data_IF_534342710459
#
_entry.id   IF_534342710459
#
_cell.length_a   1.000
_cell.length_b   1.000
_cell.length_c   1.000
_cell.angle_alpha   90.00
_cell.angle_beta   90.00
_cell.angle_gamma   90.00
#
_symmetry.space_group_name_H-M   'P 1'
#
loop_
_entity.id
_entity.type
_entity.pdbx_description
1 polymer ?
#
# COMPACT_ATOMS: atom_id res chain seq x y z
N UNK A 1 16.31 28.32 3.94
CA UNK A 1 16.71 27.10 4.31
C UNK A 1 16.19 26.43 2.62
N UNK A 2 17.44 25.72 2.61
CA UNK A 2 16.14 24.31 1.68
C UNK A 2 15.27 23.83 1.66
N UNK A 3 13.90 24.11 1.27
CA UNK A 3 12.75 22.82 1.45
C UNK A 3 13.39 22.01 1.61
N UNK A 4 12.93 20.83 2.57
CA UNK A 4 13.29 19.58 2.35
C UNK A 4 12.31 18.92 1.45
N UNK A 5 13.01 18.67 0.03
CA UNK A 5 12.67 18.07 -1.13
C UNK A 5 11.97 16.44 -0.61
N UNK A 6 10.79 16.93 -1.44
CA UNK A 6 10.10 15.02 -1.53
C UNK A 6 9.85 14.23 -2.96
N UNK A 7 10.23 13.23 -2.74
CA UNK A 7 10.28 12.01 -3.78
C UNK A 7 9.19 11.36 -3.79
N UNK A 8 8.88 11.18 -4.87
CA UNK A 8 7.98 10.01 -4.91
C UNK A 8 8.18 9.02 -6.16
N UNK A 9 8.76 8.06 -5.91
CA UNK A 9 9.59 6.96 -6.99
C UNK A 9 8.75 5.56 -6.88
N UNK A 10 9.11 4.68 -7.80
CA UNK A 10 8.97 3.62 -7.76
C UNK A 10 10.18 2.94 -6.96
N UNK A 11 10.00 2.12 -6.11
CA UNK A 11 10.91 0.90 -5.39
C UNK A 11 12.14 0.37 -6.46
N UNK A 12 13.30 0.54 -5.53
CA UNK A 12 14.64 -0.54 -6.12
C UNK A 12 14.55 -1.36 -5.23
N UNK A 13 15.48 -2.54 -5.79
CA UNK A 13 16.11 -3.88 -4.55
C UNK A 13 16.91 -3.07 -3.38
N UNK A 14 17.66 -2.21 -3.81
CA UNK A 14 18.18 -1.38 -2.62
C UNK A 14 17.44 -0.55 -1.58
N UNK A 15 15.84 -0.54 -1.80
CA UNK A 15 14.95 0.11 -1.13
C UNK A 15 14.35 -0.71 0.34
N UNK A 16 14.50 -1.87 -0.02
CA UNK A 16 14.07 -3.25 0.83
C UNK A 16 14.17 -3.36 2.21
N UNK A 17 15.57 -3.39 2.50
CA UNK A 17 15.87 -3.46 3.61
C UNK A 17 15.29 -2.12 4.46
N UNK A 18 14.66 -0.94 4.19
CA UNK A 18 14.31 -0.15 4.79
C UNK A 18 12.58 0.37 4.68
N UNK A 19 12.21 -0.42 3.53
CA UNK A 19 10.92 -0.56 3.81
C UNK A 19 10.70 -1.81 5.03
N UNK A 20 11.25 -3.12 4.82
CA UNK A 20 11.12 -4.03 5.99
C UNK A 20 11.31 -3.12 7.39
N UNK A 21 12.07 -2.23 7.60
CA UNK A 21 11.84 -1.85 8.46
C UNK A 21 11.06 -0.86 9.06
N UNK A 22 10.75 -0.27 8.27
CA UNK A 22 9.37 0.85 8.35
C UNK A 22 8.32 -0.43 8.54
N UNK A 23 8.01 -1.10 7.57
CA UNK A 23 7.15 -2.07 8.48
C UNK A 23 6.82 -2.55 9.71
N UNK A 24 8.19 -3.29 9.79
CA UNK A 24 8.37 -3.79 11.15
C UNK A 24 8.19 -2.71 12.28
N UNK A 25 8.24 -1.89 12.44
CA UNK A 25 7.89 -0.40 13.33
C UNK A 25 6.59 -0.76 13.46
N UNK A 26 5.78 -0.20 12.23
CA UNK A 26 4.60 0.43 11.88
C UNK A 26 3.35 -0.67 12.50
N UNK A 27 4.21 -2.37 12.34
CA UNK A 27 3.03 -3.06 12.35
C UNK A 27 3.56 -4.39 12.86
N UNK A 28 4.69 -4.58 13.72
CA UNK A 28 4.92 -5.86 14.80
C UNK A 28 4.06 -5.40 15.89
N UNK A 29 3.68 -4.21 15.96
CA UNK A 29 2.90 -4.14 17.61
C UNK A 29 1.33 -4.84 17.32
N UNK A 30 0.91 -4.86 15.94
CA UNK A 30 -0.40 -5.51 15.64
C UNK A 30 -0.32 -6.93 15.28
N UNK A 31 1.16 -7.40 15.38
CA UNK A 31 1.49 -8.93 14.59
C UNK A 31 1.30 -8.81 12.95
N UNK A 32 1.31 -7.95 12.57
CA UNK A 32 0.87 -8.07 10.88
C UNK A 32 2.05 -7.67 10.36
N UNK A 33 3.35 -7.83 10.97
CA UNK A 33 4.38 -7.17 9.95
C UNK A 33 5.27 -8.49 9.13
N UNK A 34 5.33 -8.15 7.75
CA UNK A 34 5.61 -9.13 7.35
C UNK A 34 7.47 -9.06 6.68
N UNK A 35 7.53 -10.35 5.85
CA UNK A 35 8.63 -10.47 5.54
C UNK A 35 9.60 -10.21 4.70
N UNK A 36 10.59 -9.98 4.61
CA UNK A 36 11.54 -9.66 3.08
C UNK A 36 11.31 -10.19 2.26
N UNK A 37 11.43 -11.54 1.74
CA UNK A 37 11.04 -12.02 0.83
C UNK A 37 9.37 -11.85 0.31
N UNK A 38 8.57 -11.30 1.36
CA UNK A 38 7.47 -10.97 0.64
C UNK A 38 7.07 -9.49 0.16
N UNK A 39 8.33 -8.86 0.32
CA UNK A 39 8.37 -7.32 -0.53
C UNK A 39 8.85 -7.30 -1.37
N UNK A 40 9.83 -8.34 -1.41
CA UNK A 40 10.90 -9.03 -2.70
C UNK A 40 10.26 -9.42 -3.63
N UNK A 41 9.20 -10.41 -3.44
CA UNK A 41 8.21 -10.95 -4.50
C UNK A 41 6.99 -9.45 -5.20
N UNK A 42 6.78 -8.85 -4.38
CA UNK A 42 5.81 -7.42 -4.63
C UNK A 42 6.59 -6.73 -5.70
N UNK A 43 7.98 -6.29 -5.66
CA UNK A 43 8.92 -5.72 -6.36
C UNK A 43 9.03 -6.29 -7.60
N UNK A 44 9.33 -7.64 -7.71
CA UNK A 44 9.38 -8.38 -8.80
C UNK A 44 8.24 -8.69 -9.77
N UNK A 45 7.31 -8.98 -9.04
CA UNK A 45 5.92 -9.18 -9.70
C UNK A 45 5.20 -7.84 -10.08
N UNK A 46 5.40 -6.52 -9.61
CA UNK A 46 4.78 -5.46 -10.19
C UNK A 46 5.31 -4.04 -9.66
N UNK A 47 7.03 -4.17 -10.22
CA UNK A 47 7.07 -3.07 -9.50
C UNK A 47 6.79 -1.31 -9.83
N UNK A 48 5.66 -1.12 -10.91
CA UNK A 48 5.05 0.22 -10.82
C UNK A 48 4.18 0.25 -9.35
N UNK A 49 3.67 -0.88 -9.13
CA UNK A 49 2.64 -0.75 -7.94
C UNK A 49 3.50 -0.71 -6.62
N UNK A 50 4.74 -0.69 -6.48
CA UNK A 50 5.48 -0.60 -5.17
C UNK A 50 6.31 0.96 -5.00
N UNK A 51 5.88 2.02 -4.21
CA UNK A 51 5.84 3.28 -4.23
C UNK A 51 6.80 3.48 -2.94
N UNK A 52 7.38 4.55 -3.08
CA UNK A 52 8.74 4.63 -2.29
C UNK A 52 8.44 6.29 -1.98
N UNK A 53 8.34 6.94 -1.07
CA UNK A 53 8.51 8.45 -0.51
C UNK A 53 9.95 8.79 0.33
N UNK A 54 10.61 9.76 -0.20
CA UNK A 54 11.84 9.77 0.01
C UNK A 54 12.23 11.50 0.52
N UNK A 55 12.39 12.04 1.69
CA UNK A 55 12.99 13.05 2.03
C UNK A 55 14.43 12.82 3.30
N UNK A 56 14.37 14.59 3.06
CA UNK A 56 15.71 14.36 4.01
C UNK A 56 16.95 13.29 3.91
N UNK A 57 16.54 12.92 2.32
CA UNK A 57 17.42 11.90 1.97
C UNK A 57 17.67 10.56 2.59
N UNK A 58 16.46 10.28 3.05
CA UNK A 58 15.65 8.90 4.05
C UNK A 58 14.25 8.38 3.26
N UNK A 59 14.48 7.14 2.76
CA UNK A 59 13.05 6.60 3.00
C UNK A 59 12.09 7.18 4.45
N UNK A 60 10.78 7.62 4.09
CA UNK A 60 9.85 8.22 4.88
C UNK A 60 8.59 7.43 5.13
N UNK A 61 8.33 6.82 3.97
CA UNK A 61 7.43 5.88 3.95
C UNK A 61 7.19 5.02 2.31
N UNK A 62 6.18 4.12 2.58
CA UNK A 62 6.18 3.04 1.58
C UNK A 62 4.77 3.00 1.27
N UNK A 63 4.51 2.17 -0.01
CA UNK A 63 3.22 1.30 -0.19
C UNK A 63 3.27 0.80 -1.39
N UNK A 64 3.29 -0.85 -0.94
CA UNK A 64 3.07 -1.67 -2.40
C UNK A 64 1.65 -2.24 -2.62
N UNK A 65 1.81 -3.01 -3.84
CA UNK A 65 0.17 -3.37 -4.39
C UNK A 65 0.42 -4.02 -5.32
N UNK A 66 -0.41 -5.93 -5.86
CA UNK A 66 -0.50 -5.91 -6.92
C UNK A 66 -2.36 -6.25 -7.26
N UNK A 67 -2.09 -6.53 -8.89
CA UNK A 67 -3.45 -6.53 -9.04
C UNK A 67 -4.10 -7.90 -8.97
N UNK A 68 -5.27 -8.00 -9.01
CA UNK A 68 -5.96 -9.29 -8.82
C UNK A 68 -7.50 -9.30 -10.10
N UNK A 69 -7.79 -10.40 -10.62
CA UNK A 69 -8.36 -10.39 -11.32
C UNK A 69 -10.46 -10.16 -11.02
N UNK A 70 -10.67 -10.42 -9.99
CA UNK A 70 -11.74 -10.25 -8.76
C UNK A 70 -11.28 -10.03 -7.54
N UNK A 71 -12.16 -9.45 -6.94
CA UNK A 71 -12.30 -8.97 -5.38
C UNK A 71 -12.15 -10.56 -4.38
N UNK A 72 -10.92 -10.35 -3.94
CA UNK A 72 -11.08 -11.54 -3.09
C UNK A 72 -10.42 -10.59 -1.77
N UNK A 73 -10.17 -11.67 0.02
CA UNK A 73 -9.33 -11.16 0.97
C UNK A 73 -7.95 -11.57 0.49
N UNK A 74 -7.14 -10.06 1.18
CA UNK A 74 -6.13 -9.96 1.27
C UNK A 74 -5.37 -10.71 2.20
N UNK A 75 -3.82 -11.58 2.31
CA UNK A 75 -3.48 -12.14 3.43
C UNK A 75 -2.50 -11.79 3.45
N UNK A 76 -1.69 -12.18 4.90
CA UNK A 76 -0.30 -12.10 5.26
C UNK A 76 0.16 -12.71 4.40
N UNK A 77 1.72 -11.73 4.08
CA UNK A 77 2.94 -12.73 3.62
C UNK A 77 2.55 -13.30 2.30
N UNK A 78 1.70 -13.61 1.32
CA UNK A 78 1.38 -13.88 0.37
C UNK A 78 2.72 -13.56 -0.98
N UNK A 79 2.91 -14.40 -1.90
CA UNK A 79 3.65 -14.65 -2.63
C UNK A 79 3.31 -13.91 -3.50
N UNK A 80 3.94 -12.46 -3.64
CA UNK A 80 3.05 -11.88 -5.22
C UNK A 80 3.32 -12.48 -6.65
N UNK A 81 4.28 -13.56 -6.78
CA UNK A 81 4.44 -13.98 -8.04
C UNK A 81 3.43 -15.36 -8.01
N UNK A 82 2.63 -15.63 -7.33
CA UNK A 82 1.73 -16.54 -7.38
C UNK A 82 0.20 -15.76 -7.25
N UNK A 83 0.27 -14.29 -7.04
CA UNK A 83 -1.28 -13.56 -6.36
C UNK A 83 -1.21 -12.68 -7.35
N UNK A 84 -0.62 -12.13 -8.03
CA UNK A 84 -0.21 -11.02 -8.97
C UNK A 84 -1.09 -11.36 -10.06
N UNK A 85 -1.91 -10.70 -11.24
CA UNK A 85 -2.29 -11.05 -12.33
C UNK A 85 -2.25 -9.92 -12.76
N UNK A 86 -1.82 -10.37 -14.03
CA UNK A 86 -1.13 -8.79 -14.82
C UNK A 86 -2.56 -8.10 -15.54
N UNK A 87 -3.63 -9.15 -15.71
CA UNK A 87 -4.51 -8.69 -16.47
C UNK A 87 -5.85 -8.20 -15.31
N UNK A 88 -4.91 -7.99 -14.05
CA UNK A 88 -5.72 -7.93 -13.19
C UNK A 88 -6.69 -6.25 -12.79
N UNK A 89 -8.10 -6.38 -12.91
CA UNK A 89 -8.30 -4.94 -12.68
C UNK A 89 -9.31 -4.49 -11.30
N UNK A 90 -8.45 -5.62 -10.50
CA UNK A 90 -8.55 -5.06 -8.95
C UNK A 90 -6.50 -4.49 -8.26
N UNK A 91 -6.79 -3.56 -7.64
CA UNK A 91 -5.95 -3.08 -7.27
C UNK A 91 -5.46 -3.43 -5.56
N UNK A 92 -4.79 -4.29 -5.31
CA UNK A 92 -4.80 -4.40 -3.87
C UNK A 92 -3.84 -4.10 -3.56
N UNK A 93 -3.63 -2.74 -2.27
CA UNK A 93 -2.72 -2.41 -1.91
C UNK A 93 -2.19 -3.31 -0.74
N UNK A 94 -1.03 -4.17 -0.45
CA UNK A 94 -0.81 -4.83 -0.19
C UNK A 94 -0.10 -4.69 1.45
N UNK A 95 0.20 -3.39 1.73
CA UNK A 95 0.77 -2.74 2.63
C UNK A 95 1.39 -1.04 2.68
N UNK A 96 1.13 -0.35 3.41
CA UNK A 96 1.89 0.92 3.60
C UNK A 96 1.73 1.08 4.88
N UNK A 97 3.02 2.48 5.11
CA UNK A 97 3.46 2.80 6.25
C UNK A 97 3.83 3.88 6.26
N UNK A 98 4.26 4.91 6.86
CA UNK A 98 5.01 5.66 7.45
C UNK A 98 6.01 5.45 8.48
N UNK A 99 7.53 5.92 8.40
CA UNK A 99 8.39 5.67 9.39
C UNK A 99 7.62 6.92 10.41
N UNK A 100 7.49 6.43 11.81
CA UNK A 100 7.48 7.06 13.13
C UNK A 100 7.60 8.48 13.04
N UNK A 101 8.60 9.20 12.84
CA UNK A 101 9.70 10.11 12.88
C UNK A 101 9.16 10.79 12.01
N UNK A 102 8.21 10.37 10.93
CA UNK A 102 7.97 11.56 9.44
C UNK A 102 6.06 11.23 9.76
N UNK A 103 5.60 10.76 10.30
CA UNK A 103 3.77 10.86 11.05
C UNK A 103 3.90 11.99 11.12
N UNK A 104 2.13 11.79 10.68
CA UNK A 104 2.01 13.67 10.63
C UNK A 104 2.14 14.58 10.11
N UNK A 105 2.54 14.47 9.02
CA UNK A 105 2.78 15.21 7.82
C UNK A 105 2.32 15.17 6.48
N UNK A 106 1.19 14.13 6.73
CA UNK A 106 0.60 13.70 5.35
C UNK A 106 1.68 12.85 4.30
N UNK A 107 2.26 12.45 4.70
CA UNK A 107 3.60 11.40 3.87
C UNK A 107 2.54 10.47 2.99
N UNK A 108 1.30 9.58 4.30
CA UNK A 108 1.13 8.93 3.94
C UNK A 108 -0.31 8.61 2.76
N UNK A 109 -0.80 9.40 2.59
CA UNK A 109 -2.00 10.34 1.67
C UNK A 109 -1.39 10.88 0.29
N UNK A 110 0.53 11.15 0.30
CA UNK A 110 0.77 11.04 -0.87
C UNK A 110 1.61 9.87 -1.76
N UNK A 111 1.63 8.91 -0.75
CA UNK A 111 1.88 7.55 -1.25
C UNK A 111 0.89 6.73 -1.83
N UNK A 112 -0.40 7.14 -0.97
CA UNK A 112 -1.82 6.60 -1.63
C UNK A 112 -2.26 7.13 -2.56
N UNK A 113 -2.13 8.59 -2.75
CA UNK A 113 -2.47 9.36 -3.85
C UNK A 113 -1.85 8.89 -5.19
N UNK A 114 -0.75 8.77 -5.02
CA UNK A 114 0.36 7.52 -6.15
C UNK A 114 -0.14 6.19 -6.23
N UNK A 115 -0.60 5.79 -5.72
CA UNK A 115 -1.39 4.28 -5.26
C UNK A 115 -2.67 4.21 -6.40
N UNK A 116 -3.11 5.11 -6.37
CA UNK A 116 -4.41 5.60 -6.75
C UNK A 116 -4.52 5.97 -8.10
N UNK A 117 -3.55 6.64 -8.73
CA UNK A 117 -2.81 7.13 -9.83
C UNK A 117 -1.98 6.04 -10.88
N UNK A 118 -1.62 4.87 -9.94
CA UNK A 118 -1.46 3.61 -10.54
C UNK A 118 -2.68 2.70 -10.84
N UNK A 119 -3.52 3.08 -9.84
CA UNK A 119 -4.39 1.82 -10.44
C UNK A 119 -5.65 2.31 -11.71
N UNK A 120 -5.66 4.00 -11.67
CA UNK A 120 -6.32 4.28 -12.73
C UNK A 120 -5.38 4.51 -14.37
N UNK A 121 -4.02 4.28 -14.02
CA UNK A 121 -3.27 4.19 -15.39
C UNK A 121 -3.03 2.64 -15.55
N UNK A 122 -3.74 1.79 -14.45
CA UNK A 122 -3.81 0.53 -14.68
C UNK A 122 -4.79 -0.48 -15.56
N UNK A 123 -5.73 0.92 -15.66
CA UNK A 123 -7.13 0.67 -16.04
C UNK A 123 -7.99 -0.46 -14.91
N UNK A 124 -7.49 -0.46 -13.61
CA UNK A 124 -8.14 -1.16 -12.37
C UNK A 124 -9.73 -0.17 -12.23
N UNK A 125 -10.46 -0.95 -12.01
CA UNK A 125 -11.94 -0.30 -11.54
C UNK A 125 -12.51 -0.51 -10.03
N UNK A 126 -11.16 -0.83 -9.39
CA UNK A 126 -11.43 -1.01 -7.95
C UNK A 126 -10.26 -1.08 -7.03
N UNK A 127 -10.08 -0.66 -5.82
CA UNK A 127 -8.79 -1.15 -5.20
C UNK A 127 -9.56 -1.39 -3.91
N UNK A 128 -8.56 -2.79 -3.37
CA UNK A 128 -9.17 -3.26 -2.04
C UNK A 128 -7.70 -2.94 -1.07
N UNK A 129 -8.26 -3.37 0.27
CA UNK A 129 -6.81 -3.34 1.41
C UNK A 129 -7.54 -3.66 2.84
N UNK A 130 -7.10 -4.24 3.57
CA UNK A 130 -7.20 -4.28 4.80
C UNK A 130 -5.91 -3.78 5.68
N UNK A 131 -6.97 -2.70 6.89
CA UNK A 131 -6.04 -1.98 7.54
C UNK A 131 -6.71 -2.55 9.33
N UNK A 132 -5.81 -2.72 9.93
CA UNK A 132 -6.21 -2.51 11.89
C UNK A 132 -6.70 -1.36 12.02
N UNK A 133 -5.65 -0.02 12.16
CA UNK A 133 -6.41 1.21 12.80
C UNK A 133 -5.62 2.26 11.97
N UNK A 134 -6.00 2.08 10.50
CA UNK A 134 -5.97 3.62 9.33
C UNK A 134 -7.20 3.77 8.68
N UNK A 135 -8.16 3.53 9.27
CA UNK A 135 -9.29 3.38 8.25
C UNK A 135 -9.75 4.88 8.24
N UNK A 136 -9.21 5.88 9.20
CA UNK A 136 -9.53 7.49 9.01
C UNK A 136 -8.78 7.99 7.44
N UNK A 137 -7.47 7.08 7.60
CA UNK A 137 -6.47 7.42 6.54
C UNK A 137 -7.09 7.65 5.20
N UNK A 138 -7.63 6.14 5.20
CA UNK A 138 -8.18 5.85 3.65
C UNK A 138 -9.73 6.75 3.05
N UNK A 139 -10.61 6.51 4.34
CA UNK A 139 -11.67 7.30 4.16
C UNK A 139 -11.78 8.62 3.78
N UNK A 140 -10.41 9.51 4.42
CA UNK A 140 -10.15 10.48 3.41
C UNK A 140 -10.24 10.94 1.57
N UNK A 141 -10.29 9.44 1.00
CA UNK A 141 -9.75 9.26 -0.10
C UNK A 141 -11.16 8.77 -0.70
N UNK A 142 -12.54 8.17 0.35
CA UNK A 142 -13.79 7.55 0.16
C UNK A 142 -13.74 6.07 -0.02
N UNK A 143 -12.65 5.64 0.35
CA UNK A 143 -12.74 4.50 0.85
C UNK A 143 -13.68 3.51 2.20
N UNK A 144 -14.62 2.83 1.71
CA UNK A 144 -15.19 2.36 2.72
C UNK A 144 -15.03 0.73 3.27
N UNK A 145 -15.56 0.76 4.57
CA UNK A 145 -15.19 -0.90 4.93
C UNK A 145 -16.55 -1.76 4.08
N UNK A 146 -15.94 -2.41 3.50
CA UNK A 146 -17.43 -3.75 3.15
C UNK A 146 -16.99 -5.27 4.02
N UNK A 147 -16.17 -5.12 5.16
CA UNK A 147 -16.00 -6.59 5.52
C UNK A 147 -14.97 -6.70 6.89
N UNK A 148 -15.31 -7.35 7.66
CA UNK A 148 -14.38 -7.48 8.68
C UNK A 148 -13.88 -8.90 9.40
N UNK A 149 -12.39 -8.93 8.42
CA UNK A 149 -12.13 -10.65 8.93
C UNK A 149 -11.07 -10.50 10.42
N UNK A 150 -10.94 -11.99 10.60
CA UNK A 150 -9.51 -12.34 11.58
C UNK A 150 -8.58 -13.11 10.52
N UNK A 151 -7.48 -12.97 10.87
CA UNK A 151 -5.91 -13.41 10.78
C UNK A 151 -5.53 -13.56 11.85
N UNK A 152 -4.39 -14.58 12.42
CA UNK A 152 -4.14 -14.56 13.00
C UNK A 152 -3.99 -13.97 14.59
N UNK A 153 -5.36 -14.09 15.23
CA UNK A 153 -6.13 -13.12 16.17
C UNK A 153 -6.50 -12.13 15.71
N UNK A 154 -5.95 -11.73 15.14
CA UNK A 154 -6.02 -10.42 14.24
C UNK A 154 -7.12 -9.11 13.87
N UNK A 155 -7.80 -8.65 14.18
CA UNK A 155 -8.97 -7.74 13.93
C UNK A 155 -8.80 -7.06 12.45
N UNK A 156 -9.33 -7.43 11.60
CA UNK A 156 -9.05 -6.49 10.09
C UNK A 156 -9.88 -6.04 9.41
N UNK A 157 -10.17 -4.77 8.96
CA UNK A 157 -11.03 -4.11 8.11
C UNK A 157 -11.08 -4.06 6.79
N UNK A 158 -11.80 -4.75 6.04
CA UNK A 158 -11.41 -5.11 4.53
C UNK A 158 -12.00 -3.48 4.10
N UNK A 159 -11.18 -2.50 3.27
CA UNK A 159 -11.83 -1.42 2.21
C UNK A 159 -11.46 -1.68 1.29
N UNK A 160 -12.82 -0.55 0.37
CA UNK A 160 -12.83 -0.67 -1.05
C UNK A 160 -13.25 0.39 -1.25
N UNK A 161 -12.05 1.02 -2.08
CA UNK A 161 -13.02 2.41 -3.30
C UNK A 161 -13.15 2.02 -4.47
N UNK A 162 -14.36 2.46 -5.71
CA UNK A 162 -14.72 2.44 -6.42
C UNK A 162 -14.00 2.91 -7.19
N UNK A 163 -12.88 3.09 -8.48
CA UNK A 163 -11.90 4.11 -9.23
C UNK A 163 -13.04 4.46 -10.48
N UNK A 164 -14.13 4.01 -10.88
CA UNK A 164 -15.08 4.70 -11.78
C UNK A 164 -15.82 5.88 -11.06
N UNK A 165 -16.53 5.67 -9.83
CA UNK A 165 -17.35 6.57 -9.12
C UNK A 165 -16.11 7.49 -8.64
N UNK A 166 -14.63 7.41 -8.45
CA UNK A 166 -13.77 8.10 -8.02
C UNK A 166 -13.10 9.04 -9.48
N UNK A 167 -13.04 8.20 -10.20
CA UNK A 167 -12.51 8.89 -11.64
C UNK A 167 -13.94 10.06 -12.42
N UNK A 168 -15.12 9.73 -12.36
CA UNK A 168 -16.33 10.77 -12.61
C UNK A 168 -16.67 11.84 -11.79
N UNK A 169 -15.99 11.99 -10.46
CA UNK A 169 -16.07 12.89 -9.74
C UNK A 169 -15.11 14.56 -10.19
N UNK A 170 -13.73 13.81 -11.13
CA UNK A 170 -12.51 14.72 -11.42
C UNK A 170 -13.27 15.62 -12.61
#
# INVERSE_FOLDING_TARGET
>A
MPENKIIVRSAREQDIPAVVEIDTEAFAPYGTAEMSETFQSRLTAFPDGFIILVTEHEIAAYGCSEKWLDEREPGLDEDASVTHQQDGRVLCITAMAVKKKFQGRGYGLLVLDKLLEVAHNQGCRQIVLETTHAQDLYQKRGFQTIKNRTERGISLDVMSLDIESYGSKA
#
